data_IF_176158959687
#
_entry.id   IF_176158959687
#
_cell.length_a   1.000
_cell.length_b   1.000
_cell.length_c   1.000
_cell.angle_alpha   90.00
_cell.angle_beta   90.00
_cell.angle_gamma   90.00
#
_symmetry.space_group_name_H-M   'P 1'
#
loop_
_entity.id
_entity.type
_entity.pdbx_description
1 polymer ?
#
# COMPACT_ATOMS: atom_id res chain seq x y z
N UNK A 1 22.02 -30.31 55.70
CA UNK A 1 20.95 -30.10 55.46
C UNK A 1 20.58 -28.65 54.60
N UNK A 2 21.65 -27.71 55.02
CA UNK A 2 21.44 -26.30 54.52
C UNK A 2 22.13 -25.54 52.93
N UNK A 3 22.66 -26.62 52.29
CA UNK A 3 23.40 -25.92 51.06
C UNK A 3 22.41 -25.94 49.68
N UNK A 4 21.15 -26.79 50.07
CA UNK A 4 20.50 -26.85 48.26
C UNK A 4 19.42 -26.05 47.89
N UNK A 5 18.75 -25.10 49.43
CA UNK A 5 18.13 -24.04 49.39
C UNK A 5 17.93 -22.98 48.48
N UNK A 6 19.91 -22.64 48.61
CA UNK A 6 20.13 -21.56 48.23
C UNK A 6 20.07 -21.50 46.13
N UNK A 7 20.92 -22.52 45.67
CA UNK A 7 20.85 -22.77 44.39
C UNK A 7 19.72 -22.95 43.82
N UNK A 8 18.62 -23.28 44.28
CA UNK A 8 17.91 -23.42 43.36
C UNK A 8 16.87 -22.05 43.71
N UNK A 9 16.59 -21.26 44.51
CA UNK A 9 16.29 -19.70 44.47
C UNK A 9 16.39 -18.99 43.30
N UNK A 10 17.84 -19.25 43.58
CA UNK A 10 19.13 -18.59 42.44
C UNK A 10 18.73 -18.95 41.15
N UNK A 11 18.27 -20.16 40.74
CA UNK A 11 17.95 -20.23 39.98
C UNK A 11 16.73 -20.24 38.97
N UNK A 12 15.52 -19.88 39.94
CA UNK A 12 14.37 -19.81 40.07
C UNK A 12 14.21 -17.47 39.82
N UNK A 13 14.90 -17.44 40.24
CA UNK A 13 15.32 -15.58 40.15
C UNK A 13 16.01 -15.31 38.87
N UNK A 14 17.04 -15.73 38.57
CA UNK A 14 18.03 -15.26 37.06
C UNK A 14 17.06 -15.89 36.21
N UNK A 15 16.36 -16.94 36.05
CA UNK A 15 15.37 -17.26 34.95
C UNK A 15 14.25 -16.39 34.60
N UNK A 16 13.82 -14.98 35.74
CA UNK A 16 12.58 -14.67 35.75
C UNK A 16 13.02 -13.10 35.53
N UNK A 17 14.06 -12.60 35.67
CA UNK A 17 14.63 -11.39 35.21
C UNK A 17 14.83 -10.72 33.78
N UNK A 18 15.29 -12.09 32.96
CA UNK A 18 15.81 -12.21 31.67
C UNK A 18 14.60 -11.94 30.85
N UNK A 19 14.33 -13.01 31.15
CA UNK A 19 12.70 -13.07 30.04
C UNK A 19 11.99 -11.99 30.47
N UNK A 20 11.92 -11.38 31.72
CA UNK A 20 10.90 -10.02 31.65
C UNK A 20 11.36 -8.80 30.93
N UNK A 21 12.65 -8.59 30.33
CA UNK A 21 12.96 -7.27 29.91
C UNK A 21 13.04 -6.99 28.74
N UNK A 22 13.52 -8.20 27.89
CA UNK A 22 13.21 -8.28 26.21
C UNK A 22 11.94 -8.38 25.81
N UNK A 23 10.78 -9.15 26.58
CA UNK A 23 9.42 -9.28 26.72
C UNK A 23 8.72 -8.15 26.94
N UNK A 24 9.05 -7.22 27.98
CA UNK A 24 8.18 -5.72 28.20
C UNK A 24 8.19 -4.66 27.16
N UNK A 25 9.12 -4.64 25.94
CA UNK A 25 9.27 -3.58 25.06
C UNK A 25 8.97 -4.22 23.99
N UNK A 26 8.68 -5.29 22.97
CA UNK A 26 7.96 -5.87 22.32
C UNK A 26 6.07 -6.13 22.83
N UNK A 27 5.76 -6.22 24.21
CA UNK A 27 4.54 -6.33 24.14
C UNK A 27 4.11 -4.89 24.69
N UNK A 28 5.07 -4.17 24.98
CA UNK A 28 4.99 -2.98 25.12
C UNK A 28 3.96 -2.33 23.89
N UNK A 29 4.64 -2.64 22.38
CA UNK A 29 4.63 -1.79 21.42
C UNK A 29 3.60 -2.58 20.44
N UNK A 30 3.21 -3.90 21.12
CA UNK A 30 2.01 -4.66 20.45
C UNK A 30 0.48 -4.38 20.97
N UNK A 31 1.24 -3.88 22.55
CA UNK A 31 -0.48 -3.46 23.19
C UNK A 31 -0.96 -2.11 23.04
N UNK A 32 0.31 -1.49 22.00
CA UNK A 32 -0.20 0.11 21.83
C UNK A 32 -0.95 -0.19 20.36
N UNK A 33 -0.58 -0.99 19.27
CA UNK A 33 -0.82 -1.39 17.93
C UNK A 33 -1.80 -1.92 18.47
N UNK A 34 -2.42 -2.53 19.10
CA UNK A 34 -3.84 -3.49 19.68
C UNK A 34 -4.59 -2.65 20.24
N UNK A 35 -4.27 -1.54 21.31
CA UNK A 35 -4.88 -0.06 21.60
C UNK A 35 -5.63 0.80 20.27
N UNK A 36 -4.44 0.92 19.92
CA UNK A 36 -4.81 1.86 18.28
C UNK A 36 -6.17 1.04 17.52
N UNK A 37 -6.07 -0.28 17.51
CA UNK A 37 -6.83 -0.62 16.49
C UNK A 37 -8.22 -1.20 17.29
N UNK A 38 -8.38 -1.23 17.98
CA UNK A 38 -8.79 -2.02 19.40
C UNK A 38 -9.23 -3.28 19.36
N UNK A 39 -8.16 -3.99 19.16
CA UNK A 39 -8.21 -5.96 19.25
C UNK A 39 -7.79 -6.18 19.78
N UNK A 40 -7.22 -5.56 21.31
CA UNK A 40 -6.63 -5.73 22.08
C UNK A 40 -7.57 -6.72 23.12
N UNK A 41 -7.16 -7.38 24.17
CA UNK A 41 -7.65 -7.98 24.84
C UNK A 41 -8.63 -7.27 26.14
N UNK A 42 -8.15 -6.00 26.23
CA UNK A 42 -8.93 -4.98 26.84
C UNK A 42 -9.94 -4.49 25.24
N UNK A 43 -11.20 -4.46 25.67
CA UNK A 43 -11.90 -3.67 24.36
C UNK A 43 -11.83 -1.89 24.29
N UNK A 44 -10.36 -1.58 23.46
CA UNK A 44 -10.45 -0.11 24.10
C UNK A 44 -11.09 -0.02 22.23
N UNK A 45 -11.68 1.43 22.67
CA UNK A 45 -12.46 1.83 21.88
C UNK A 45 -11.50 2.24 20.37
N UNK A 46 -12.15 2.02 19.13
CA UNK A 46 -11.29 2.39 18.28
C UNK A 46 -10.95 3.75 17.60
N UNK A 47 -9.79 4.28 17.81
CA UNK A 47 -10.01 5.71 17.35
C UNK A 47 -9.63 5.97 16.09
N UNK A 48 -10.86 6.38 15.72
CA UNK A 48 -11.19 7.28 14.29
C UNK A 48 -10.39 6.29 13.20
N UNK A 49 -10.77 6.93 12.17
CA UNK A 49 -9.90 7.04 10.95
C UNK A 49 -8.64 7.05 10.96
N UNK A 50 -7.82 5.58 10.97
CA UNK A 50 -6.20 5.60 10.77
C UNK A 50 -5.82 5.64 9.47
N UNK A 51 -4.38 6.70 9.69
CA UNK A 51 -3.67 7.20 8.70
C UNK A 51 -3.05 5.89 8.18
N UNK A 52 -3.14 6.00 6.73
CA UNK A 52 -2.56 4.76 6.18
C UNK A 52 -1.10 4.85 6.79
N UNK A 53 -0.03 5.48 6.61
CA UNK A 53 1.14 5.97 7.00
C UNK A 53 1.40 5.19 8.39
N UNK A 54 0.62 5.32 9.21
CA UNK A 54 0.50 4.93 10.71
C UNK A 54 0.27 2.93 10.34
N UNK A 55 -0.63 2.98 9.75
CA UNK A 55 -1.40 1.19 9.13
C UNK A 55 -0.14 0.61 8.60
N UNK A 56 0.80 1.40 7.85
CA UNK A 56 1.99 0.82 6.62
C UNK A 56 3.02 0.81 7.98
N UNK A 57 3.46 1.69 8.69
CA UNK A 57 4.60 1.48 9.47
C UNK A 57 4.37 0.41 10.79
N UNK A 58 3.56 0.17 10.99
CA UNK A 58 2.62 -0.87 11.97
C UNK A 58 2.76 -2.33 11.23
N UNK A 59 2.61 -2.41 10.25
CA UNK A 59 2.73 -3.84 9.27
C UNK A 59 4.41 -3.65 9.19
N UNK A 60 5.20 -2.75 8.49
CA UNK A 60 6.57 -3.10 9.24
C UNK A 60 7.12 -3.47 10.23
N UNK A 61 6.81 -3.10 11.46
CA UNK A 61 7.09 -3.15 12.86
C UNK A 61 6.51 -4.97 12.82
N UNK A 62 5.28 -5.26 12.95
CA UNK A 62 4.82 -5.91 12.86
C UNK A 62 5.92 -7.79 12.09
N UNK A 63 6.22 -7.02 11.01
CA UNK A 63 7.24 -8.27 9.97
C UNK A 63 8.54 -8.16 10.58
N UNK A 64 9.13 -7.06 11.42
CA UNK A 64 10.10 -7.21 11.69
C UNK A 64 9.97 -8.08 12.70
N UNK A 65 9.27 -8.02 13.88
CA UNK A 65 8.77 -8.49 15.09
C UNK A 65 8.85 -10.59 14.92
N UNK A 66 8.07 -10.39 13.62
CA UNK A 66 7.50 -11.80 13.19
C UNK A 66 8.97 -12.63 12.69
N UNK A 67 10.16 -11.75 11.95
CA UNK A 67 11.68 -12.20 11.91
C UNK A 67 12.54 -12.51 13.06
N UNK A 68 12.41 -11.34 13.73
CA UNK A 68 13.02 -11.61 15.28
C UNK A 68 12.32 -13.23 16.08
N UNK A 69 10.90 -13.33 15.74
CA UNK A 69 10.60 -14.80 16.64
C UNK A 69 11.32 -15.79 15.86
N UNK A 70 10.92 -15.49 14.37
CA UNK A 70 11.57 -16.51 13.48
C UNK A 70 13.05 -17.20 13.86
N UNK A 71 13.75 -16.09 13.94
CA UNK A 71 15.46 -16.42 14.02
C UNK A 71 15.22 -17.09 15.77
N UNK A 72 14.38 -16.27 16.76
CA UNK A 72 14.82 -17.18 17.82
C UNK A 72 14.44 -18.29 18.29
N UNK A 73 13.33 -18.61 17.65
CA UNK A 73 13.03 -19.99 17.16
C UNK A 73 14.03 -20.88 16.58
N UNK A 74 14.58 -20.66 15.75
CA UNK A 74 15.90 -21.34 15.09
C UNK A 74 16.66 -21.79 16.41
N UNK A 75 16.91 -20.25 16.48
CA UNK A 75 18.10 -20.41 17.74
C UNK A 75 17.95 -21.51 18.48
N UNK A 76 16.41 -21.78 19.81
CA UNK A 76 16.16 -22.74 20.50
C UNK A 76 15.98 -23.97 19.88
N UNK A 77 15.57 -24.03 18.83
CA UNK A 77 16.05 -25.39 18.11
C UNK A 77 17.75 -25.93 17.66
N UNK A 78 18.95 -24.87 17.55
CA UNK A 78 19.71 -25.35 17.41
C UNK A 78 20.44 -26.08 18.51
N UNK A 79 19.90 -24.88 20.19
CA UNK A 79 20.51 -25.69 21.41
C UNK A 79 19.90 -26.53 21.51
N UNK A 80 18.97 -26.60 20.98
CA UNK A 80 18.13 -28.54 21.14
C UNK A 80 18.77 -29.64 21.10
N UNK A 81 19.23 -29.03 19.72
CA UNK A 81 20.33 -30.30 19.00
C UNK A 81 21.62 -30.57 19.81
N UNK A 82 21.88 -29.24 19.99
CA UNK A 82 23.74 -28.99 20.66
C UNK A 82 23.76 -29.66 21.93
N UNK A 83 22.74 -29.59 22.67
CA UNK A 83 22.22 -30.49 24.33
C UNK A 83 22.23 -31.73 24.06
N UNK A 84 21.25 -32.14 23.00
CA UNK A 84 21.14 -33.80 22.76
C UNK A 84 22.57 -34.27 22.04
N UNK A 85 23.01 -33.82 21.72
CA UNK A 85 24.36 -33.94 21.20
C UNK A 85 25.14 -34.04 22.25
N UNK A 86 25.30 -33.49 23.46
CA UNK A 86 26.36 -33.12 24.22
C UNK A 86 25.88 -34.42 25.61
N UNK A 87 24.24 -34.67 25.56
CA UNK A 87 23.85 -35.41 26.56
C UNK A 87 24.24 -36.86 26.14
N UNK A 88 24.00 -37.38 24.88
CA UNK A 88 24.25 -38.35 23.97
C UNK A 88 26.15 -38.50 24.07
N UNK A 89 26.68 -37.48 24.29
CA UNK A 89 28.16 -38.16 23.84
C UNK A 89 28.93 -38.25 25.42
N UNK A 90 28.69 -37.33 26.51
CA UNK A 90 28.89 -37.29 27.79
C UNK A 90 28.18 -38.72 28.26
N UNK A 91 26.93 -39.31 28.15
CA UNK A 91 26.24 -40.57 28.79
C UNK A 91 27.40 -42.03 27.98
N UNK A 92 27.77 -41.63 26.61
CA UNK A 92 28.42 -42.57 25.79
C UNK A 92 29.71 -42.92 27.01
N UNK A 93 31.00 -41.60 26.72
CA UNK A 93 32.25 -41.66 27.81
C UNK A 93 31.84 -42.11 28.52
N UNK A 94 31.03 -41.99 30.08
CA UNK A 94 30.50 -42.08 30.97
C UNK A 94 30.36 -44.04 31.36
N UNK A 95 30.34 -44.67 30.60
CA UNK A 95 30.05 -45.91 30.62
C UNK A 95 31.66 -46.53 30.08
N UNK A 96 32.07 -45.89 29.25
CA UNK A 96 33.44 -46.46 28.66
C UNK A 96 34.55 -46.51 29.79
N UNK A 97 34.33 -45.41 30.73
CA UNK A 97 35.62 -45.32 32.40
C UNK A 97 35.53 -46.71 33.21
N UNK A 98 36.50 -47.33 33.24
CA UNK A 98 36.80 -48.14 34.15
C UNK A 98 36.88 -47.87 35.90
N UNK A 99 35.39 -48.90 36.85
CA UNK A 99 35.38 -47.47 37.93
C UNK A 99 36.61 -47.24 39.21
N UNK A 100 37.81 -47.75 38.74
CA UNK A 100 38.62 -47.41 39.50
C UNK A 100 39.44 -46.12 39.44
N UNK A 101 39.13 -45.05 38.83
CA UNK A 101 40.30 -43.96 38.70
C UNK A 101 39.71 -42.75 38.69
N UNK A 102 38.52 -42.49 38.55
CA UNK A 102 38.03 -40.99 39.03
C UNK A 102 36.61 -40.62 39.39
N UNK A 103 36.16 -40.75 40.79
CA UNK A 103 35.34 -40.03 41.21
C UNK A 103 34.86 -38.82 41.25
N UNK A 104 35.85 -37.92 41.12
CA UNK A 104 35.59 -36.41 40.75
C UNK A 104 35.24 -36.63 39.23
N UNK A 105 35.71 -37.18 38.58
CA UNK A 105 35.01 -36.87 37.02
C UNK A 105 33.80 -37.30 37.06
N UNK A 106 33.39 -38.12 37.16
CA UNK A 106 31.79 -39.22 37.29
C UNK A 106 30.92 -38.22 37.90
N UNK A 107 31.23 -37.46 39.30
CA UNK A 107 30.51 -36.47 40.32
C UNK A 107 30.01 -35.51 38.94
N UNK A 108 31.29 -35.05 38.16
CA UNK A 108 31.08 -33.61 37.91
C UNK A 108 30.13 -33.70 36.57
N UNK A 109 30.63 -35.14 35.41
CA UNK A 109 29.62 -35.21 34.50
C UNK A 109 28.28 -35.86 34.80
N UNK A 110 27.80 -36.30 36.15
CA UNK A 110 26.78 -36.68 36.28
C UNK A 110 25.81 -35.13 36.69
N UNK A 111 26.58 -34.56 37.87
CA UNK A 111 26.31 -32.72 37.87
C UNK A 111 25.48 -32.21 36.23
N UNK A 112 26.50 -32.26 35.83
CA UNK A 112 26.47 -31.51 33.80
C UNK A 112 25.01 -32.07 32.92
N UNK A 113 25.06 -33.71 33.41
CA UNK A 113 24.26 -34.40 32.91
C UNK A 113 22.53 -33.66 33.53
N UNK A 114 22.70 -33.95 34.87
CA UNK A 114 21.60 -33.41 35.73
C UNK A 114 20.92 -32.23 35.28
N UNK A 115 21.82 -31.09 34.85
CA UNK A 115 21.54 -29.81 34.27
C UNK A 115 20.97 -29.40 32.45
N UNK A 116 21.30 -30.51 32.03
CA UNK A 116 20.02 -30.62 30.75
C UNK A 116 18.65 -30.78 30.82
N UNK A 117 18.26 -31.65 31.89
CA UNK A 117 16.19 -31.40 31.57
C UNK A 117 16.22 -30.14 32.33
N UNK A 118 16.36 -29.34 33.05
CA UNK A 118 16.17 -28.30 33.34
C UNK A 118 16.23 -26.89 32.42
N UNK A 119 17.74 -27.05 31.46
CA UNK A 119 17.88 -26.10 30.20
C UNK A 119 16.99 -26.51 28.87
N UNK A 120 16.64 -27.57 28.90
CA UNK A 120 15.34 -28.22 28.09
C UNK A 120 14.36 -27.53 28.51
N UNK A 121 13.88 -27.66 29.58
CA UNK A 121 12.49 -27.62 30.07
C UNK A 121 12.12 -25.68 29.68
N UNK A 122 13.35 -25.01 30.05
CA UNK A 122 13.31 -23.17 29.93
C UNK A 122 13.46 -23.14 28.44
N UNK A 123 14.00 -24.11 27.49
CA UNK A 123 13.78 -24.05 26.20
C UNK A 123 12.47 -24.37 25.85
N UNK A 124 11.21 -25.39 25.69
CA UNK A 124 10.03 -25.13 25.95
C UNK A 124 9.66 -24.17 26.61
N UNK A 125 9.50 -23.50 27.34
CA UNK A 125 8.90 -22.45 27.61
C UNK A 125 8.75 -21.18 26.68
N UNK A 126 10.11 -21.04 26.76
CA UNK A 126 10.95 -19.80 25.25
C UNK A 126 10.29 -20.51 24.23
N UNK A 127 9.73 -21.43 23.65
CA UNK A 127 9.24 -21.99 22.38
C UNK A 127 7.68 -22.03 22.74
N UNK A 128 7.09 -22.21 23.57
CA UNK A 128 6.01 -21.57 23.85
C UNK A 128 5.37 -20.05 23.55
N UNK A 129 6.36 -19.31 24.10
CA UNK A 129 5.64 -17.73 24.34
C UNK A 129 6.40 -17.18 22.92
N UNK A 130 7.32 -17.63 22.21
CA UNK A 130 7.83 -17.61 21.10
C UNK A 130 6.05 -17.87 19.54
N UNK A 131 5.72 -19.07 20.09
CA UNK A 131 4.96 -19.44 19.32
C UNK A 131 3.23 -18.21 19.42
N UNK A 132 2.89 -18.17 20.64
CA UNK A 132 2.28 -17.44 21.52
C UNK A 132 2.38 -15.78 20.67
N UNK A 133 3.76 -15.08 20.57
CA UNK A 133 3.94 -14.23 20.13
C UNK A 133 3.35 -14.03 18.55
N UNK A 134 4.31 -14.41 17.79
CA UNK A 134 3.99 -15.31 16.60
C UNK A 134 2.49 -15.33 16.44
N UNK A 135 1.27 -15.84 16.78
CA UNK A 135 0.38 -16.07 16.20
C UNK A 135 -0.36 -14.60 16.67
N UNK A 136 -0.01 -14.48 18.03
CA UNK A 136 -0.70 -12.58 18.32
C UNK A 136 -0.47 -11.50 17.02
N UNK A 137 0.88 -11.48 16.85
CA UNK A 137 1.55 -10.63 15.56
C UNK A 137 1.39 -11.20 14.10
N UNK A 138 0.80 -12.57 13.74
CA UNK A 138 0.25 -12.91 12.71
C UNK A 138 -1.50 -12.55 13.12
N UNK A 139 -1.93 -12.76 13.74
CA UNK A 139 -3.00 -12.25 13.73
C UNK A 139 -3.34 -10.76 13.85
N UNK A 140 -2.18 -9.86 14.77
CA UNK A 140 -2.77 -8.23 14.04
C UNK A 140 -2.53 -7.44 12.82
N UNK A 141 -1.29 -8.44 11.91
CA UNK A 141 -0.94 -8.28 10.78
C UNK A 141 -2.40 -8.19 9.84
N UNK A 142 -3.09 -9.25 10.01
CA UNK A 142 -4.35 -9.65 8.86
C UNK A 142 -5.52 -8.38 9.27
N UNK A 143 -5.52 -8.41 11.00
CA UNK A 143 -6.38 -6.91 10.65
C UNK A 143 -5.79 -5.69 10.59
N UNK A 144 -4.81 -5.44 10.47
CA UNK A 144 -4.14 -4.36 9.87
C UNK A 144 -4.01 -4.16 8.29
N UNK A 145 -4.15 -5.23 7.74
CA UNK A 145 -4.20 -5.82 6.55
C UNK A 145 -5.68 -5.07 6.01
N UNK A 146 -6.57 -6.03 6.29
CA UNK A 146 -8.01 -5.27 6.66
C UNK A 146 -8.37 -3.77 6.36
N UNK A 147 -8.20 -3.36 7.42
CA UNK A 147 -8.00 -1.79 8.06
C UNK A 147 -7.55 -0.89 6.68
N UNK A 148 -6.28 -1.23 6.14
CA UNK A 148 -5.54 -0.46 4.79
C UNK A 148 -6.55 -0.77 3.91
N UNK A 149 -6.94 -2.23 3.60
CA UNK A 149 -7.81 -2.22 2.42
C UNK A 149 -9.34 -1.70 2.54
N UNK A 150 -9.80 -1.60 4.03
CA UNK A 150 -10.98 -0.80 3.62
C UNK A 150 -10.86 0.94 3.90
N UNK A 151 -9.94 1.52 4.13
CA UNK A 151 -9.08 2.82 3.74
C UNK A 151 -9.12 3.22 2.30
N UNK A 152 -8.49 2.14 1.55
CA UNK A 152 -8.36 1.74 0.44
C UNK A 152 -9.59 2.15 -0.26
N UNK A 153 -10.90 1.29 -0.36
CA UNK A 153 -11.67 1.50 -0.05
C UNK A 153 -12.64 2.80 -0.20
N UNK A 154 -12.61 3.07 0.48
CA UNK A 154 -13.38 4.28 1.35
C UNK A 154 -12.46 5.71 0.12
N UNK A 155 -11.51 5.61 0.16
CA UNK A 155 -10.58 6.80 -0.81
C UNK A 155 -11.11 6.61 -2.11
N UNK A 156 -11.25 5.56 -2.76
CA UNK A 156 -11.90 4.84 -4.05
C UNK A 156 -13.30 5.36 -4.27
N UNK A 157 -14.36 5.43 -3.16
CA UNK A 157 -15.30 5.69 -3.68
C UNK A 157 -15.39 7.21 -3.48
N UNK A 158 -14.42 8.26 -2.58
CA UNK A 158 -14.82 9.41 -2.54
C UNK A 158 -14.14 9.95 -3.94
N UNK A 159 -13.06 9.31 -4.77
CA UNK A 159 -12.32 9.91 -6.65
C UNK A 159 -13.80 9.44 -7.11
N UNK A 160 -14.72 8.05 -7.00
CA UNK A 160 -15.28 7.79 -7.53
C UNK A 160 -16.76 8.79 -7.68
N UNK A 161 -16.58 9.00 -6.60
CA UNK A 161 -18.07 10.68 -6.57
C UNK A 161 -17.19 11.92 -6.76
N UNK A 162 -16.29 12.23 -6.71
CA UNK A 162 -15.74 13.01 -6.98
C UNK A 162 -15.49 12.97 -8.81
N UNK A 163 -15.01 12.26 -9.16
CA UNK A 163 -14.83 12.24 -10.53
C UNK A 163 -16.55 11.82 -11.39
N UNK A 164 -17.42 11.25 -10.61
CA UNK A 164 -19.10 12.00 -11.11
C UNK A 164 -19.08 13.37 -10.92
N UNK A 165 -19.64 13.90 -10.04
CA UNK A 165 -19.86 15.12 -9.41
C UNK A 165 -18.67 16.11 -11.02
N UNK A 166 -17.51 15.92 -11.05
CA UNK A 166 -16.46 16.66 -12.27
C UNK A 166 -17.51 15.99 -13.89
N UNK A 167 -17.85 14.83 -13.77
CA UNK A 167 -18.31 14.23 -15.20
C UNK A 167 -19.69 14.86 -15.48
N UNK A 168 -20.88 14.81 -14.38
CA UNK A 168 -21.77 15.51 -14.28
C UNK A 168 -21.63 17.21 -14.32
N UNK A 169 -20.81 18.22 -14.12
CA UNK A 169 -20.60 19.58 -14.37
C UNK A 169 -20.02 19.85 -15.45
N UNK A 170 -19.26 18.78 -16.75
CA UNK A 170 -18.78 18.98 -17.71
C UNK A 170 -19.99 18.50 -19.07
N UNK A 171 -20.75 17.88 -18.45
CA UNK A 171 -22.10 17.40 -19.37
C UNK A 171 -22.41 18.43 -19.40
N UNK A 172 -22.73 19.20 -18.35
CA UNK A 172 -23.65 20.66 -18.36
C UNK A 172 -23.04 21.80 -19.06
N UNK A 173 -21.70 21.92 -18.91
CA UNK A 173 -20.59 22.70 -19.34
C UNK A 173 -21.02 22.69 -21.18
N UNK A 174 -20.94 21.14 -21.71
CA UNK A 174 -21.27 20.45 -22.87
C UNK A 174 -22.34 21.27 -23.38
N UNK A 175 -23.67 21.27 -22.73
CA UNK A 175 -25.12 21.90 -23.10
C UNK A 175 -24.66 22.82 -23.25
N UNK A 176 -24.04 23.77 -22.32
CA UNK A 176 -24.09 25.38 -22.90
C UNK A 176 -23.32 25.69 -24.07
N UNK A 177 -22.46 24.73 -24.31
CA UNK A 177 -20.92 25.11 -25.37
C UNK A 177 -22.37 24.62 -26.78
N UNK A 178 -23.40 23.52 -26.68
CA UNK A 178 -24.03 23.21 -27.64
C UNK A 178 -25.19 24.49 -28.10
N UNK A 179 -25.36 24.47 -27.00
CA UNK A 179 -26.58 25.99 -27.28
C UNK A 179 -25.79 27.08 -28.21
N UNK A 180 -24.44 27.75 -27.19
CA UNK A 180 -23.77 28.81 -27.65
C UNK A 180 -23.08 28.50 -28.89
N UNK A 181 -22.68 27.13 -29.33
CA UNK A 181 -22.94 26.95 -31.12
C UNK A 181 -23.80 26.89 -32.17
N UNK A 182 -25.53 26.39 -31.82
CA UNK A 182 -26.46 26.77 -31.88
C UNK A 182 -27.05 28.19 -32.16
N UNK A 183 -26.71 29.09 -31.12
CA UNK A 183 -27.16 30.41 -31.56
C UNK A 183 -25.95 30.71 -31.98
N UNK A 184 -24.88 30.49 -32.24
CA UNK A 184 -24.12 31.27 -33.02
C UNK A 184 -24.31 30.73 -35.14
N UNK A 185 -24.64 29.35 -35.06
CA UNK A 185 -25.22 28.75 -36.31
C UNK A 185 -25.86 29.51 -37.01
N UNK A 186 -27.31 29.74 -36.42
CA UNK A 186 -28.56 30.22 -36.42
C UNK A 186 -28.29 31.83 -36.81
N UNK A 187 -27.27 32.67 -35.93
CA UNK A 187 -27.27 34.47 -36.18
C UNK A 187 -26.36 34.69 -37.69
N UNK A 188 -25.26 33.86 -37.75
CA UNK A 188 -24.31 33.70 -38.56
C UNK A 188 -25.01 34.13 -40.40
N UNK A 189 -26.11 33.36 -40.74
CA UNK A 189 -26.62 33.54 -42.13
C UNK A 189 -27.86 35.15 -41.56
N UNK A 190 -28.04 34.98 -40.94
CA UNK A 190 -29.10 36.33 -40.46
C UNK A 190 -28.37 37.59 -41.11
N UNK A 191 -27.03 37.69 -39.81
CA UNK A 191 -26.09 38.89 -40.46
C UNK A 191 -25.41 38.65 -41.69
N UNK A 192 -24.73 37.64 -42.39
CA UNK A 192 -24.59 37.78 -43.67
C UNK A 192 -25.63 38.55 -44.47
N UNK A 193 -26.65 37.92 -44.61
CA UNK A 193 -27.73 38.65 -45.12
C UNK A 193 -28.07 39.61 -45.38
N UNK A 194 -27.88 40.47 -43.64
CA UNK A 194 -28.09 41.80 -43.54
C UNK A 194 -26.57 42.59 -44.10
N UNK A 195 -25.87 42.18 -43.78
CA UNK A 195 -24.48 42.83 -44.46
C UNK A 195 -24.82 42.89 -46.11
N UNK A 196 -25.23 41.80 -46.73
CA UNK A 196 -24.95 41.62 -48.24
C UNK A 196 -26.43 42.53 -48.76
N UNK A 197 -27.52 42.87 -47.89
CA UNK A 197 -28.06 43.79 -48.61
C UNK A 197 -28.38 45.34 -48.13
N UNK A 198 -26.93 45.76 -47.15
CA UNK A 198 -26.87 46.91 -46.91
C UNK A 198 -25.35 47.45 -47.81
N UNK A 199 -25.07 46.52 -48.37
CA UNK A 199 -23.95 46.95 -49.42
C UNK A 199 -24.44 48.18 -50.41
N UNK A 200 -23.49 49.14 -50.72
CA UNK A 200 -24.13 50.18 -51.92
C UNK A 200 -24.20 49.94 -53.30
N UNK A 201 -23.36 48.29 -53.37
CA UNK A 201 -23.05 47.92 -54.93
C UNK A 201 -24.44 47.55 -55.33
N UNK A 202 -25.31 46.81 -54.10
CA UNK A 202 -26.98 46.39 -54.49
C UNK A 202 -27.79 47.85 -54.98
N UNK A 203 -28.53 48.15 -55.92
CA UNK A 203 -29.05 49.54 -56.15
C UNK A 203 -30.42 48.55 -56.26
N UNK A 204 -30.93 48.92 -55.59
CA UNK A 204 -32.47 48.15 -55.17
C UNK A 204 -33.85 49.30 -55.70
N UNK A 205 -33.28 50.31 -55.73
CA UNK A 205 -34.55 51.47 -56.38
C UNK A 205 -34.41 51.56 -58.34
N UNK A 206 -33.28 50.51 -59.43
CA UNK A 206 -33.25 50.60 -60.41
C UNK A 206 -33.50 49.39 -60.94
N UNK A 207 -34.00 49.80 -62.12
CA UNK A 207 -34.17 48.09 -63.04
C UNK A 207 -33.17 46.84 -63.60
N UNK A 208 -31.83 47.64 -63.25
CA UNK A 208 -30.65 47.29 -62.76
C UNK A 208 -29.67 46.91 -61.70
N UNK A 209 -30.61 45.93 -60.42
CA UNK A 209 -30.24 46.04 -59.42
C UNK A 209 -28.97 45.66 -58.87
N UNK A 210 -28.10 44.88 -59.66
CA UNK A 210 -26.64 44.38 -59.54
C UNK A 210 -25.49 45.26 -60.55
N UNK A 211 -24.94 46.23 -59.76
CA UNK A 211 -23.54 46.95 -60.53
C UNK A 211 -22.64 46.01 -61.51
N UNK A 212 -21.73 46.47 -62.28
CA UNK A 212 -20.69 45.29 -62.67
C UNK A 212 -19.99 44.74 -62.09
N UNK A 213 -19.56 45.44 -60.81
CA UNK A 213 -18.37 45.42 -59.70
C UNK A 213 -18.65 44.29 -58.71
N UNK A 214 -19.86 43.96 -59.43
CA UNK A 214 -20.65 42.86 -57.80
C UNK A 214 -19.99 41.46 -57.86
N UNK A 215 -19.42 40.86 -59.33
CA UNK A 215 -18.60 39.85 -59.20
C UNK A 215 -17.59 39.64 -58.04
N UNK A 216 -16.50 41.05 -57.80
CA UNK A 216 -15.74 41.26 -56.79
C UNK A 216 -15.73 40.49 -55.59
N UNK A 217 -17.31 40.73 -54.80
CA UNK A 217 -17.47 40.28 -53.67
C UNK A 217 -16.87 38.59 -53.47
N UNK A 218 -18.02 37.74 -54.65
CA UNK A 218 -17.81 36.58 -54.88
C UNK A 218 -16.17 36.12 -55.02
N UNK A 219 -15.47 37.06 -55.33
CA UNK A 219 -14.50 36.37 -56.08
C UNK A 219 -13.11 36.14 -54.70
N UNK A 220 -14.14 36.90 -53.80
CA UNK A 220 -12.82 37.09 -52.16
C UNK A 220 -13.93 35.87 -51.19
N UNK A 221 -15.11 35.86 -51.05
CA UNK A 221 -15.92 35.78 -50.04
C UNK A 221 -15.76 34.17 -50.07
N UNK A 222 -15.88 33.43 -51.45
CA UNK A 222 -16.03 32.00 -51.90
C UNK A 222 -14.23 31.39 -51.24
N UNK A 223 -13.29 32.00 -52.03
CA UNK A 223 -11.92 31.49 -51.59
C UNK A 223 -11.70 31.33 -49.57
N UNK A 224 -11.86 32.82 -49.48
CA UNK A 224 -11.61 33.07 -47.86
C UNK A 224 -12.43 31.81 -46.82
N UNK A 225 -13.42 31.51 -47.43
CA UNK A 225 -14.66 30.48 -46.86
C UNK A 225 -14.42 29.39 -46.60
N UNK A 226 -13.84 29.05 -47.85
CA UNK A 226 -13.35 27.26 -48.61
C UNK A 226 -11.48 27.42 -47.76
N UNK A 227 -10.88 28.24 -47.19
CA UNK A 227 -10.09 28.41 -46.78
C UNK A 227 -9.83 28.17 -44.99
N UNK A 228 -10.84 28.88 -44.85
CA UNK A 228 -11.57 28.71 -43.19
C UNK A 228 -11.76 27.30 -42.81
N UNK A 229 -12.92 26.66 -43.49
CA UNK A 229 -12.80 24.94 -43.98
C UNK A 229 -12.03 24.31 -43.90
N UNK A 230 -10.93 24.32 -44.94
CA UNK A 230 -9.68 23.81 -44.87
C UNK A 230 -8.54 24.12 -43.76
N UNK A 231 -8.59 24.95 -42.44
CA UNK A 231 -8.04 24.87 -41.79
C UNK A 231 -8.93 24.45 -41.09
N UNK A 232 -9.87 24.28 -40.81
CA UNK A 232 -10.41 23.88 -39.83
C UNK A 232 -10.66 21.87 -39.86
N UNK A 233 -10.60 21.31 -41.43
CA UNK A 233 -10.37 19.84 -41.49
C UNK A 233 -9.30 19.66 -41.12
N UNK A 234 -8.17 20.50 -41.70
CA UNK A 234 -6.86 20.56 -41.13
C UNK A 234 -6.46 20.21 -40.12
N UNK A 235 -6.94 21.29 -38.81
CA UNK A 235 -6.46 21.01 -37.58
C UNK A 235 -7.53 19.58 -37.20
N UNK A 236 -8.72 19.48 -37.12
CA UNK A 236 -9.71 18.46 -36.84
C UNK A 236 -8.47 17.69 -37.01
N UNK A 237 -8.65 16.98 -37.90
CA UNK A 237 -7.56 15.33 -39.06
C UNK A 237 -6.13 15.63 -38.20
N UNK A 238 -5.56 16.68 -37.96
CA UNK A 238 -4.24 16.78 -36.69
C UNK A 238 -4.34 16.29 -35.68
N UNK A 239 -5.69 16.77 -35.12
CA UNK A 239 -5.98 16.58 -33.46
C UNK A 239 -6.29 14.91 -33.50
N UNK A 240 -6.78 14.27 -34.12
CA UNK A 240 -7.43 12.76 -34.60
C UNK A 240 -5.83 12.21 -34.54
N UNK A 241 -5.35 12.30 -35.55
CA UNK A 241 -3.60 11.55 -36.07
C UNK A 241 -2.74 11.60 -34.83
N UNK A 242 -2.61 12.97 -33.98
CA UNK A 242 -1.73 12.90 -32.68
C UNK A 242 -2.49 12.34 -32.02
N UNK A 243 -3.63 11.65 -31.66
CA UNK A 243 -3.92 11.00 -30.47
C UNK A 243 -3.92 9.81 -30.76
N UNK A 244 -3.56 9.10 -32.08
CA UNK A 244 -3.58 7.93 -32.83
C UNK A 244 -2.15 7.33 -32.59
N UNK A 245 -1.17 8.43 -32.62
CA UNK A 245 0.61 8.18 -32.41
C UNK A 245 0.62 8.18 -31.01
N UNK A 246 0.32 9.44 -30.46
CA UNK A 246 0.29 8.94 -28.74
C UNK A 246 -0.45 7.61 -28.11
N UNK A 247 -1.25 6.88 -28.76
CA UNK A 247 -1.53 5.92 -28.86
C UNK A 247 -1.11 4.21 -29.34
N UNK A 248 -0.24 4.64 -30.35
CA UNK A 248 0.76 3.71 -30.67
C UNK A 248 1.28 2.53 -29.29
N UNK A 249 1.66 1.76 -29.45
CA UNK A 249 2.68 0.47 -28.61
C UNK A 249 3.93 0.64 -29.04
N UNK A 250 4.34 1.92 -29.88
CA UNK A 250 5.49 1.68 -29.81
C UNK A 250 5.65 2.72 -28.73
N UNK A 251 5.53 3.83 -28.14
CA UNK A 251 6.29 4.06 -26.65
C UNK A 251 6.67 3.23 -25.81
N UNK A 252 6.13 2.08 -25.94
CA UNK A 252 5.98 1.18 -24.38
C UNK A 252 7.18 0.18 -24.71
N UNK A 253 7.48 -0.05 -25.99
CA UNK A 253 9.14 -0.66 -26.35
C UNK A 253 10.07 0.18 -26.13
N UNK A 254 10.48 1.45 -25.37
CA UNK A 254 11.75 1.78 -25.35
C UNK A 254 11.69 2.79 -23.80
N UNK A 255 11.36 2.07 -22.56
CA UNK A 255 11.51 2.78 -21.62
C UNK A 255 11.65 1.06 -21.06
#
# INVERSE_FOLDING_TARGET
MLSSSSGDQIRLTIGRDFDVELESEQLSNLRSIENFTGYGPDQSKVKGRMEIDFLTTSLQWIGEVLNHVANKERHVRMLYDVLDTIAGGLSDELTAIPNDCSTMVRLKTDALIAAIPPMKSRMDATREYLKYLKERSERLSAVLFAMLTHEDAAINLELADSSRRIAEASKHDSSAMKTIAVMTMAFLPATFFAALFAVPSLDWDNDNVIKGNFWVYWAFTLPATALVFLIWISADDRIGLRNLIRRSPAAEKLA
#
